data_IF_634970608459
#
_entry.id   IF_634970608459
#
_cell.length_a   1.000
_cell.length_b   1.000
_cell.length_c   1.000
_cell.angle_alpha   90.00
_cell.angle_beta   90.00
_cell.angle_gamma   90.00
#
_symmetry.space_group_name_H-M   'P 1'
#
loop_
_entity.id
_entity.type
_entity.pdbx_description
1 polymer ?
#
# COMPACT_ATOMS: atom_id res chain seq x y z
N UNK A 1 9.74 -38.91 23.33
CA UNK A 1 8.93 -37.32 23.14
C UNK A 1 7.70 -37.32 23.21
N UNK A 2 7.19 -38.44 24.17
CA UNK A 2 6.11 -38.04 24.53
C UNK A 2 5.77 -37.38 26.04
N UNK A 3 6.94 -37.81 26.57
CA UNK A 3 7.03 -36.94 28.32
C UNK A 3 7.42 -35.29 28.38
N UNK A 4 7.68 -35.04 27.30
CA UNK A 4 7.98 -33.57 27.07
C UNK A 4 6.74 -32.82 27.22
N UNK A 5 5.95 -33.48 25.75
CA UNK A 5 4.58 -32.60 25.69
C UNK A 5 3.47 -33.15 27.18
N UNK A 6 3.55 -33.93 28.41
CA UNK A 6 2.75 -33.91 28.86
C UNK A 6 3.03 -33.14 30.48
N UNK A 7 4.03 -32.17 30.24
CA UNK A 7 4.67 -31.58 31.13
C UNK A 7 4.38 -29.92 30.76
N UNK A 8 3.59 -29.82 29.54
CA UNK A 8 3.26 -28.24 29.12
C UNK A 8 2.09 -27.99 29.26
N UNK A 9 1.51 -26.88 29.95
CA UNK A 9 0.31 -26.66 30.60
C UNK A 9 -0.21 -26.34 28.69
N UNK A 10 -1.49 -26.80 28.45
CA UNK A 10 -2.08 -26.47 27.20
C UNK A 10 -3.00 -25.02 27.33
N UNK A 11 -2.74 -24.65 28.60
CA UNK A 11 -2.91 -23.00 28.61
C UNK A 11 -1.80 -21.97 27.92
N UNK A 12 -0.53 -22.79 28.20
CA UNK A 12 0.69 -21.99 27.83
C UNK A 12 0.48 -21.84 26.67
N UNK A 13 0.23 -23.23 25.69
CA UNK A 13 0.78 -23.94 24.23
C UNK A 13 -0.32 -22.70 23.73
N UNK A 14 -1.76 -22.59 24.22
CA UNK A 14 -2.82 -21.63 23.46
C UNK A 14 -2.51 -19.82 23.74
N UNK A 15 -1.64 -19.23 24.44
CA UNK A 15 -1.24 -18.59 25.11
C UNK A 15 0.01 -17.61 24.11
N UNK A 16 0.86 -18.92 23.48
CA UNK A 16 1.76 -18.51 22.56
C UNK A 16 1.42 -18.86 21.47
N UNK A 17 0.12 -19.48 21.15
CA UNK A 17 -0.20 -19.92 19.91
C UNK A 17 -0.77 -18.13 19.45
N UNK A 18 -2.45 -17.75 20.32
CA UNK A 18 -2.69 -16.85 20.30
C UNK A 18 -1.62 -15.50 19.84
N UNK A 19 -0.44 -15.32 21.15
CA UNK A 19 0.88 -14.27 20.92
C UNK A 19 1.40 -14.22 19.34
N UNK A 20 1.60 -15.92 18.22
CA UNK A 20 2.13 -15.72 17.66
C UNK A 20 1.01 -15.57 16.39
N UNK A 21 -0.38 -15.85 16.37
CA UNK A 21 -1.35 -15.14 15.83
C UNK A 21 -1.31 -14.05 15.34
N UNK A 22 -1.13 -13.08 16.33
CA UNK A 22 -1.64 -11.72 16.62
C UNK A 22 -0.32 -10.95 15.98
N UNK A 23 1.14 -11.35 16.50
CA UNK A 23 2.19 -11.19 15.29
C UNK A 23 2.21 -11.37 13.87
N UNK A 24 1.80 -12.17 14.06
CA UNK A 24 1.85 -12.31 11.99
C UNK A 24 0.58 -11.89 11.35
N UNK A 25 -0.51 -11.38 12.06
CA UNK A 25 -1.60 -10.25 11.81
C UNK A 25 -1.12 -9.37 11.64
N UNK A 26 -0.21 -8.68 12.40
CA UNK A 26 0.12 -7.46 12.68
C UNK A 26 1.25 -7.25 11.60
N UNK A 27 1.96 -8.27 11.64
CA UNK A 27 3.21 -8.13 10.40
C UNK A 27 2.70 -7.88 8.73
N UNK A 28 1.52 -8.75 8.94
CA UNK A 28 0.67 -8.97 7.63
C UNK A 28 0.15 -7.33 7.11
N UNK A 29 -0.54 -6.96 8.05
CA UNK A 29 -1.20 -5.78 8.12
C UNK A 29 -0.10 -4.49 7.45
N UNK A 30 0.87 -4.19 8.51
CA UNK A 30 2.19 -3.73 8.33
C UNK A 30 2.71 -4.02 6.73
N UNK A 31 2.88 -4.97 6.41
CA UNK A 31 3.85 -5.41 5.40
C UNK A 31 2.40 -5.01 4.02
N UNK A 32 0.88 -4.75 4.51
CA UNK A 32 0.20 -4.24 3.08
C UNK A 32 -0.17 -2.69 3.22
N UNK A 33 0.02 -2.59 4.36
CA UNK A 33 0.29 -0.73 4.49
C UNK A 33 1.69 -0.37 3.72
N UNK A 34 2.49 -1.05 3.85
CA UNK A 34 3.55 -0.54 3.34
C UNK A 34 4.38 -0.50 1.47
N UNK A 35 3.20 -2.09 1.14
CA UNK A 35 3.40 -2.14 -0.18
C UNK A 35 2.43 -0.63 -0.70
N UNK A 36 1.49 -0.58 -0.15
CA UNK A 36 1.04 1.14 -0.84
C UNK A 36 1.49 2.23 -0.35
N UNK A 37 2.16 2.40 0.66
CA UNK A 37 3.05 3.49 0.80
C UNK A 37 4.04 3.93 -0.42
N UNK A 38 4.87 2.46 -1.37
CA UNK A 38 5.38 3.64 -2.35
C UNK A 38 5.45 3.85 -3.05
N UNK A 39 4.34 3.69 -4.03
CA UNK A 39 3.27 4.09 -4.64
C UNK A 39 3.20 5.24 -4.47
N UNK A 40 2.32 5.66 -3.26
CA UNK A 40 2.23 6.65 -2.79
C UNK A 40 3.49 7.94 -3.00
N UNK A 41 5.04 7.19 -2.29
CA UNK A 41 5.94 7.93 -2.04
C UNK A 41 6.52 8.48 -3.53
N UNK A 42 6.64 7.44 -4.54
CA UNK A 42 6.70 7.84 -5.64
C UNK A 42 5.79 8.73 -6.29
N UNK A 43 4.57 8.61 -6.56
CA UNK A 43 3.71 9.98 -6.52
C UNK A 43 3.91 11.03 -6.32
N UNK A 44 3.92 11.07 -4.99
CA UNK A 44 4.60 12.37 -4.39
C UNK A 44 5.83 13.01 -4.85
N UNK A 45 6.54 12.21 -5.30
CA UNK A 45 8.23 12.91 -5.49
C UNK A 45 7.81 13.36 -7.06
N UNK A 46 7.03 12.37 -7.55
CA UNK A 46 6.66 13.37 -9.18
C UNK A 46 6.28 14.48 -8.81
N UNK A 47 5.38 14.27 -8.41
CA UNK A 47 4.39 15.60 -8.29
C UNK A 47 5.42 17.15 -7.54
N UNK A 48 6.17 16.60 -6.76
CA UNK A 48 7.20 17.24 -6.34
C UNK A 48 8.51 17.81 -7.08
N UNK A 49 8.64 16.80 -7.92
CA UNK A 49 9.64 17.25 -9.02
C UNK A 49 8.68 18.09 -10.15
N UNK A 50 7.71 17.32 -10.25
CA UNK A 50 6.46 18.65 -11.26
C UNK A 50 6.64 19.88 -10.95
N UNK A 51 6.52 20.14 -10.01
CA UNK A 51 6.60 21.64 -9.01
C UNK A 51 7.39 22.62 -8.93
N UNK A 52 8.84 21.78 -8.83
CA UNK A 52 10.46 21.93 -8.70
C UNK A 52 10.87 22.44 -9.98
N UNK A 53 10.52 21.66 -10.93
CA UNK A 53 11.02 21.79 -12.20
C UNK A 53 10.37 22.33 -13.30
N UNK A 54 8.88 22.43 -13.34
CA UNK A 54 7.95 23.17 -13.96
C UNK A 54 7.05 24.49 -13.47
N UNK A 55 7.24 24.41 -12.25
CA UNK A 55 6.66 25.91 -11.49
C UNK A 55 4.76 25.15 -10.92
N UNK A 56 4.29 24.26 -11.70
CA UNK A 56 3.42 24.43 -11.78
C UNK A 56 2.93 23.89 -10.13
N UNK A 57 1.46 24.26 -9.65
CA UNK A 57 0.89 23.63 -8.32
C UNK A 57 0.44 22.40 -8.50
N UNK A 58 0.06 21.70 -7.35
CA UNK A 58 -0.65 20.51 -7.47
C UNK A 58 -2.07 20.57 -8.01
N UNK A 59 -3.16 21.54 -7.55
CA UNK A 59 -4.09 21.54 -8.07
C UNK A 59 -4.46 22.14 -9.25
N UNK A 60 -3.67 22.94 -10.01
CA UNK A 60 -3.49 22.69 -11.85
C UNK A 60 -3.12 21.45 -11.94
N UNK A 61 -2.65 20.50 -11.89
CA UNK A 61 -2.17 19.38 -12.39
C UNK A 61 -3.44 18.13 -12.12
N UNK A 62 -4.20 18.40 -10.96
CA UNK A 62 -5.02 17.86 -11.10
C UNK A 62 -6.19 18.40 -11.78
N UNK A 63 -6.43 19.80 -12.02
CA UNK A 63 -7.42 19.78 -12.96
C UNK A 63 -7.46 19.47 -14.33
N UNK A 64 -5.62 19.07 -14.70
CA UNK A 64 -5.46 18.66 -16.08
C UNK A 64 -5.46 16.97 -15.96
N UNK A 65 -5.36 16.58 -15.25
CA UNK A 65 -5.37 15.10 -15.05
C UNK A 65 -7.08 14.47 -15.18
N UNK A 66 -8.06 14.93 -14.65
CA UNK A 66 -9.23 15.44 -14.97
C UNK A 66 -9.33 15.62 -15.84
N UNK A 67 -8.85 15.94 -16.87
CA UNK A 67 -9.38 16.51 -18.58
C UNK A 67 -8.45 15.26 -19.04
N UNK A 68 -7.52 14.49 -18.59
CA UNK A 68 -7.17 13.06 -19.93
C UNK A 68 -8.18 12.24 -20.05
N UNK A 69 -9.03 11.82 -19.50
CA UNK A 69 -9.97 10.45 -19.62
C UNK A 69 -10.56 10.97 -21.20
N UNK A 70 -11.18 12.11 -20.92
CA UNK A 70 -11.72 12.46 -22.17
C UNK A 70 -11.05 13.22 -23.51
N UNK A 71 -9.55 13.25 -23.46
CA UNK A 71 -9.04 13.76 -24.76
C UNK A 71 -8.61 12.04 -24.82
N UNK A 72 -8.60 11.04 -24.11
CA UNK A 72 -7.77 9.91 -24.39
C UNK A 72 -9.24 9.22 -24.84
N UNK A 73 -10.14 9.66 -24.80
CA UNK A 73 -11.64 8.91 -25.56
C UNK A 73 -11.31 9.97 -26.94
N UNK A 74 -11.57 11.14 -27.00
CA UNK A 74 -11.17 11.76 -28.51
C UNK A 74 -10.32 11.36 -29.57
N UNK A 75 -9.13 10.81 -28.48
CA UNK A 75 -8.25 10.38 -29.30
C UNK A 75 -8.07 8.77 -29.87
N UNK A 76 -8.95 8.10 -29.11
CA UNK A 76 -9.23 6.48 -29.86
C UNK A 76 -10.33 6.95 -30.75
N UNK A 77 -11.31 7.86 -30.60
CA UNK A 77 -12.34 7.84 -31.39
C UNK A 77 -11.90 8.09 -32.51
N UNK A 78 -10.89 9.17 -32.61
CA UNK A 78 -9.83 10.05 -34.01
C UNK A 78 -9.38 8.66 -34.68
N UNK A 79 -9.11 7.60 -33.90
CA UNK A 79 -8.53 6.57 -34.87
C UNK A 79 -9.11 5.22 -35.18
N UNK A 80 -10.34 5.20 -34.95
CA UNK A 80 -11.49 4.51 -34.98
C UNK A 80 -12.22 5.01 -36.35
#
# INVERSE_FOLDING_TARGET
>A
MDSVFSSVDPQLVLLIAAIAVVVLVAQLFLRILSIGLVPLIGLVAIVVALQYLFGISPEQLWVEVSHLPQMAMEFFNSLA
#
